data_IF_232846391037
#
_entry.id   IF_232846391037
#
_cell.length_a   1.000
_cell.length_b   1.000
_cell.length_c   1.000
_cell.angle_alpha   90.00
_cell.angle_beta   90.00
_cell.angle_gamma   90.00
#
_symmetry.space_group_name_H-M   'P 1'
#
loop_
_entity.id
_entity.type
_entity.pdbx_description
1 polymer ?
#
# COMPACT_ATOMS: atom_id res chain seq x y z
N UNK A 1 -3.11 -10.56 -2.23
CA UNK A 1 -4.83 -9.85 -0.80
C UNK A 1 -4.54 -11.09 0.36
N UNK A 2 -5.30 -10.88 1.31
CA UNK A 2 -5.63 -12.26 2.42
C UNK A 2 -6.21 -12.41 2.25
N UNK A 3 -6.94 -13.99 2.36
CA UNK A 3 -7.93 -14.67 1.82
C UNK A 3 -9.29 -13.58 2.67
N UNK A 4 -8.92 -13.24 3.96
CA UNK A 4 -10.25 -12.82 4.53
C UNK A 4 -11.11 -11.82 3.84
N UNK A 5 -10.01 -10.97 2.93
CA UNK A 5 -10.62 -9.50 2.06
C UNK A 5 -11.74 -9.80 0.94
N UNK A 6 -11.71 -11.46 0.82
CA UNK A 6 -12.48 -12.09 -0.27
C UNK A 6 -13.97 -11.26 0.21
N UNK A 7 -14.33 -11.76 1.22
CA UNK A 7 -15.83 -11.44 1.98
C UNK A 7 -16.46 -10.09 2.12
N UNK A 8 -15.02 -9.26 2.73
CA UNK A 8 -15.11 -8.18 2.89
C UNK A 8 -15.31 -7.16 1.22
N UNK A 9 -14.77 -7.54 0.07
CA UNK A 9 -15.10 -7.45 -1.13
C UNK A 9 -16.63 -7.92 -1.87
N UNK A 10 -17.04 -8.78 -0.83
CA UNK A 10 -18.11 -9.57 -1.63
C UNK A 10 -17.73 -10.47 -2.80
N UNK A 11 -16.96 -11.42 -2.03
CA UNK A 11 -16.00 -12.22 -3.00
C UNK A 11 -15.93 -13.36 -2.54
N UNK A 12 -15.82 -14.75 -3.05
CA UNK A 12 -16.19 -15.80 -2.67
C UNK A 12 -14.83 -16.92 -3.30
N UNK A 13 -14.66 -18.26 -2.19
CA UNK A 13 -13.49 -19.24 -3.36
C UNK A 13 -13.93 -19.34 -4.93
N UNK A 14 -14.90 -19.24 -4.96
CA UNK A 14 -15.30 -19.59 -6.22
C UNK A 14 -14.87 -18.69 -7.27
N UNK A 15 -14.67 -17.39 -6.88
CA UNK A 15 -14.32 -16.08 -7.90
C UNK A 15 -12.83 -16.15 -8.02
N UNK A 16 -11.98 -16.80 -7.41
CA UNK A 16 -10.62 -16.73 -7.90
C UNK A 16 -10.09 -18.02 -8.98
N UNK A 17 -9.13 -18.12 -9.59
CA UNK A 17 -8.67 -19.10 -10.29
C UNK A 17 -7.78 -19.75 -10.10
N UNK A 18 -7.58 -20.78 -10.23
CA UNK A 18 -6.93 -21.96 -9.26
C UNK A 18 -4.94 -21.15 -10.21
N UNK A 19 -3.91 -20.84 -9.17
CA UNK A 19 -2.52 -20.81 -9.48
C UNK A 19 -1.83 -20.94 -8.42
N UNK A 20 -0.99 -21.52 -9.27
CA UNK A 20 0.35 -21.77 -8.23
C UNK A 20 1.29 -21.09 -8.14
N UNK A 21 1.64 -20.09 -7.64
CA UNK A 21 2.72 -18.97 -7.19
C UNK A 21 2.99 -19.64 -5.76
N UNK A 22 4.45 -20.12 -5.85
CA UNK A 22 5.41 -19.59 -4.91
C UNK A 22 5.48 -18.20 -4.04
N UNK A 23 5.46 -17.81 -2.68
CA UNK A 23 5.34 -16.61 -2.49
C UNK A 23 6.24 -16.63 -1.01
N UNK A 24 7.25 -15.82 -0.59
CA UNK A 24 8.05 -15.71 0.40
C UNK A 24 7.81 -14.33 0.91
N UNK A 25 7.36 -14.20 2.18
CA UNK A 25 7.07 -13.47 3.12
C UNK A 25 8.59 -12.01 3.47
N UNK A 26 8.32 -11.35 4.03
CA UNK A 26 9.55 -10.26 4.68
C UNK A 26 10.37 -11.48 4.98
N UNK A 27 10.01 -12.25 6.23
CA UNK A 27 11.07 -13.30 6.83
C UNK A 27 11.21 -14.36 6.14
N UNK A 28 11.32 -14.44 4.94
CA UNK A 28 11.54 -15.60 4.21
C UNK A 28 11.16 -16.59 4.09
N UNK A 29 9.59 -16.97 4.85
CA UNK A 29 9.25 -18.34 4.76
C UNK A 29 7.87 -17.90 3.53
N UNK A 30 8.55 -19.25 3.12
CA UNK A 30 7.35 -19.88 1.99
C UNK A 30 6.01 -20.29 2.36
N UNK A 31 5.37 -19.73 0.95
CA UNK A 31 3.84 -20.54 0.81
C UNK A 31 3.43 -20.05 -0.32
N UNK A 32 2.19 -21.01 -0.82
CA UNK A 32 1.68 -21.32 -2.11
C UNK A 32 0.74 -19.89 -1.85
N UNK A 33 0.18 -19.38 -3.09
CA UNK A 33 -1.24 -18.58 -2.97
C UNK A 33 -2.10 -19.61 -3.77
N UNK A 34 -2.98 -19.01 -2.74
CA UNK A 34 -4.75 -19.90 -3.13
C UNK A 34 -5.07 -20.09 -4.44
N UNK A 35 -5.22 -18.64 -5.16
CA UNK A 35 -5.44 -18.68 -6.70
C UNK A 35 -5.03 -16.57 -7.11
N UNK A 36 -5.53 -16.30 -8.15
CA UNK A 36 -5.65 -15.29 -8.61
C UNK A 36 -7.25 -14.40 -8.90
N UNK A 37 -7.32 -13.59 -8.16
CA UNK A 37 -8.89 -12.75 -8.50
C UNK A 37 -8.51 -11.89 -8.85
N UNK A 38 -9.87 -11.09 -10.19
CA UNK A 38 -9.47 -9.40 -10.00
C UNK A 38 -10.34 -8.80 -9.44
N UNK A 39 -9.99 -7.54 -9.10
CA UNK A 39 -10.25 -6.77 -8.17
C UNK A 39 -10.48 -5.25 -8.62
N UNK A 40 -11.85 -4.60 -8.85
CA UNK A 40 -11.20 -3.00 -9.49
C UNK A 40 -10.90 -2.27 -8.62
N UNK A 41 -9.87 -1.44 -8.95
CA UNK A 41 -8.87 -0.71 -7.53
C UNK A 41 -9.36 1.02 -8.31
N UNK A 42 -9.98 1.86 -7.56
CA UNK A 42 -9.86 3.39 -7.91
C UNK A 42 -8.59 3.72 -7.13
N UNK A 43 -7.66 4.78 -8.07
CA UNK A 43 -6.62 5.27 -7.80
C UNK A 43 -6.47 6.93 -7.91
N UNK A 44 -7.45 7.31 -7.16
CA UNK A 44 -7.55 8.87 -7.67
C UNK A 44 -9.03 8.79 -7.98
N UNK A 45 -8.90 9.38 -9.46
CA UNK A 45 -10.02 9.50 -9.70
C UNK A 45 -10.45 8.47 -11.17
N UNK A 46 -9.38 7.58 -11.12
CA UNK A 46 -9.38 6.29 -12.30
C UNK A 46 -9.89 5.34 -11.59
N UNK A 47 -10.83 4.13 -12.12
CA UNK A 47 -10.97 2.87 -11.32
C UNK A 47 -9.71 1.89 -12.23
N UNK A 48 -9.40 1.13 -11.81
CA UNK A 48 -8.31 -0.06 -12.29
C UNK A 48 -8.78 -1.38 -12.17
N UNK A 49 -8.82 -2.73 -13.35
CA UNK A 49 -9.21 -3.67 -13.12
C UNK A 49 -7.07 -4.29 -12.88
N UNK A 50 -7.36 -4.93 -11.38
CA UNK A 50 -5.75 -5.46 -11.12
C UNK A 50 -6.39 -6.77 -10.63
N UNK A 51 -5.33 -7.32 -10.74
CA UNK A 51 -5.06 -8.81 -10.73
C UNK A 51 -3.88 -8.76 -9.00
N UNK A 52 -5.00 -9.47 -7.78
CA UNK A 52 -4.16 -9.92 -7.39
C UNK A 52 -4.35 -11.16 -6.83
N UNK A 53 -2.96 -12.23 -6.13
CA UNK A 53 -2.73 -13.15 -5.75
C UNK A 53 -3.27 -13.37 -4.12
N UNK A 54 -4.45 -13.88 -4.02
CA UNK A 54 -4.88 -14.53 -2.99
C UNK A 54 -3.90 -15.79 -1.93
N UNK A 55 -3.73 -15.04 -0.39
CA UNK A 55 -2.83 -16.06 0.54
C UNK A 55 -3.49 -16.49 1.64
N UNK A 56 -3.51 -17.72 1.81
CA UNK A 56 -4.14 -18.08 3.16
C UNK A 56 -3.53 -17.64 4.43
N UNK A 57 -3.11 -16.11 4.90
CA UNK A 57 -2.33 -15.29 5.87
C UNK A 57 -3.10 -14.26 6.45
N UNK A 58 -2.94 -14.18 7.49
CA UNK A 58 -3.54 -13.13 8.59
C UNK A 58 -2.47 -11.65 8.29
N UNK A 59 -2.21 -10.80 7.97
CA UNK A 59 -1.21 -9.54 7.99
C UNK A 59 -1.95 -8.35 8.47
N UNK A 60 -1.19 -7.71 8.56
CA UNK A 60 -1.66 -6.02 9.11
C UNK A 60 -2.31 -5.44 8.08
N UNK A 61 -2.96 -5.86 6.87
CA UNK A 61 -2.44 -5.08 5.47
C UNK A 61 -3.47 -5.86 5.00
N UNK A 62 -4.65 -5.20 4.05
CA UNK A 62 -6.08 -5.50 3.35
C UNK A 62 -5.13 -6.13 1.91
N UNK A 63 -4.67 -4.87 1.12
CA UNK A 63 -4.11 -5.12 0.00
C UNK A 63 -2.62 -4.95 -0.19
N UNK A 64 -2.32 -5.20 -1.31
CA UNK A 64 -0.67 -5.31 -1.74
C UNK A 64 -0.52 -4.51 -2.46
N UNK A 65 -0.29 -3.59 -2.93
CA UNK A 65 0.31 -3.05 -4.84
C UNK A 65 1.34 -3.20 -4.61
N UNK A 66 1.91 -3.90 -5.45
CA UNK A 66 3.24 -4.49 -5.65
C UNK A 66 4.41 -2.94 -6.89
N UNK A 67 5.60 -3.34 -6.58
CA UNK A 67 6.22 -2.82 -7.94
C UNK A 67 5.42 -2.47 -9.19
N UNK A 68 5.53 -4.19 -9.62
CA UNK A 68 4.89 -4.27 -10.72
C UNK A 68 3.85 -3.63 -11.16
N UNK A 69 2.47 -3.06 -10.25
CA UNK A 69 1.38 -2.21 -10.63
C UNK A 69 2.02 -0.99 -10.63
N UNK A 70 2.71 -0.79 -9.33
CA UNK A 70 2.97 0.92 -9.28
C UNK A 70 3.58 1.32 -10.43
N UNK A 71 4.96 0.83 -10.97
CA UNK A 71 5.18 1.22 -12.60
C UNK A 71 4.23 0.76 -13.43
N UNK A 72 3.39 -0.47 -13.72
CA UNK A 72 2.77 -0.90 -14.52
C UNK A 72 1.74 0.30 -14.79
N UNK A 73 0.77 1.39 -13.74
CA UNK A 73 0.21 2.08 -13.96
C UNK A 73 1.12 3.79 -13.89
N UNK A 74 2.37 3.95 -13.82
CA UNK A 74 2.85 5.14 -13.53
C UNK A 74 2.72 6.02 -12.68
N UNK A 75 2.27 5.06 -11.25
CA UNK A 75 2.39 6.16 -9.66
C UNK A 75 3.60 6.29 -9.55
N UNK A 76 3.99 7.28 -9.33
CA UNK A 76 4.94 7.77 -8.37
C UNK A 76 4.93 8.07 -6.63
N UNK A 77 5.67 7.17 -5.71
CA UNK A 77 5.48 7.37 -4.68
C UNK A 77 6.14 8.05 -3.78
N UNK A 78 5.83 9.07 -2.96
CA UNK A 78 6.80 10.06 -2.19
C UNK A 78 6.81 9.47 -0.58
N UNK A 79 7.35 9.44 -0.65
CA UNK A 79 7.30 9.00 1.57
C UNK A 79 7.76 9.86 1.70
N UNK A 80 8.41 10.67 1.48
CA UNK A 80 8.86 12.37 2.05
C UNK A 80 7.56 12.98 2.19
N UNK A 81 6.03 13.07 0.94
CA UNK A 81 5.36 13.89 0.95
C UNK A 81 4.19 13.00 1.57
N UNK A 82 4.25 11.64 2.04
CA UNK A 82 3.06 10.63 2.36
C UNK A 82 2.02 10.71 0.98
N UNK A 83 2.60 10.37 -0.08
CA UNK A 83 1.33 10.74 -1.34
C UNK A 83 2.03 9.67 -2.58
N UNK A 84 0.82 9.27 -3.40
CA UNK A 84 1.22 8.98 -4.27
C UNK A 84 0.74 9.84 -5.75
N UNK A 85 1.60 10.24 -6.82
CA UNK A 85 1.60 10.84 -7.97
C UNK A 85 1.53 10.04 -8.92
N UNK A 86 -0.04 10.15 -9.40
CA UNK A 86 -0.30 9.74 -10.66
C UNK A 86 -0.78 10.35 -11.96
N UNK A 87 0.21 9.95 -13.50
CA UNK A 87 -0.03 10.68 -14.41
C UNK A 87 -1.36 10.19 -14.84
N UNK A 88 -2.37 10.74 -15.25
CA UNK A 88 -3.60 10.79 -16.02
C UNK A 88 -3.42 10.80 -17.53
N UNK A 89 -3.95 9.77 -18.38
CA UNK A 89 -4.12 9.48 -19.71
C UNK A 89 -4.23 11.37 -20.67
N UNK A 90 -5.24 12.05 -19.70
CA UNK A 90 -5.54 13.52 -20.04
C UNK A 90 -4.33 14.56 -20.05
N UNK A 91 -2.93 14.10 -19.49
CA UNK A 91 -1.83 14.78 -19.38
C UNK A 91 -1.83 15.25 -17.71
N UNK A 92 -2.87 14.91 -17.56
CA UNK A 92 -2.96 15.42 -15.85
C UNK A 92 -2.67 15.03 -14.47
N UNK A 93 -1.71 15.66 -13.84
CA UNK A 93 -0.75 15.11 -12.57
C UNK A 93 -2.22 15.11 -11.73
N UNK A 94 -2.68 13.75 -10.63
CA UNK A 94 -3.27 13.94 -9.51
C UNK A 94 -2.70 13.40 -8.53
N UNK A 95 -2.59 13.79 -7.14
CA UNK A 95 -2.07 13.09 -5.82
C UNK A 95 -3.33 12.76 -5.13
N UNK A 96 -2.93 11.55 -4.85
CA UNK A 96 -3.64 10.47 -3.60
C UNK A 96 -2.66 10.68 -2.18
N UNK A 97 -2.93 11.56 -1.02
CA UNK A 97 -2.79 11.47 0.02
C UNK A 97 -2.58 10.44 0.59
N UNK A 98 -1.95 9.84 1.18
CA UNK A 98 -1.87 9.22 2.66
C UNK A 98 -2.78 9.34 3.76
N UNK A 99 -3.39 8.65 4.59
CA UNK A 99 -3.80 8.25 5.12
C UNK A 99 -2.88 8.82 6.78
N UNK A 100 -3.12 9.82 6.91
CA UNK A 100 -2.63 11.25 8.29
C UNK A 100 -2.98 10.17 9.48
N UNK A 101 -4.26 9.62 9.90
CA UNK A 101 -4.95 9.63 11.32
C UNK A 101 -4.22 9.29 12.15
N UNK A 102 -3.22 8.12 11.96
CA UNK A 102 -2.57 6.89 12.60
C UNK A 102 -1.03 7.43 13.15
N UNK A 103 -0.46 8.53 12.67
CA UNK A 103 0.82 8.89 12.93
C UNK A 103 0.43 10.43 13.48
N UNK A 104 0.19 9.88 15.30
CA UNK A 104 0.90 11.28 15.73
C UNK A 104 2.33 11.57 15.81
N UNK A 105 3.27 12.33 14.31
CA UNK A 105 4.33 12.26 14.79
C UNK A 105 4.70 12.91 16.04
N UNK A 106 5.41 12.25 17.00
CA UNK A 106 6.14 12.83 17.99
C UNK A 106 7.22 13.76 17.04
N UNK A 107 7.07 15.03 16.42
CA UNK A 107 7.61 15.90 16.01
C UNK A 107 8.81 16.54 17.28
N UNK A 108 10.09 16.46 17.45
CA UNK A 108 10.79 17.43 18.33
C UNK A 108 10.89 18.75 17.66
N UNK A 109 10.14 19.84 18.29
CA UNK A 109 10.22 20.69 18.17
C UNK A 109 11.18 21.42 19.13
N UNK A 110 12.03 21.74 18.60
CA UNK A 110 13.21 22.69 19.67
C UNK A 110 12.21 24.23 19.90
N UNK A 111 11.83 24.15 20.99
CA UNK A 111 11.40 25.90 21.20
C UNK A 111 12.13 26.73 21.80
N UNK A 112 12.32 27.76 22.31
CA UNK A 112 12.64 28.63 23.37
C UNK A 112 12.63 27.99 24.86
N UNK A 113 11.76 27.10 25.00
CA UNK A 113 11.59 26.88 26.19
C UNK A 113 12.13 25.16 26.43
N UNK A 114 12.13 24.54 25.13
CA UNK A 114 13.07 23.11 25.47
C UNK A 114 14.50 23.31 25.06
N UNK A 115 14.57 24.26 24.97
CA UNK A 115 16.13 24.22 24.27
C UNK A 115 17.41 24.25 25.34
N UNK A 116 17.67 23.32 25.30
CA UNK A 116 19.14 23.03 26.83
C UNK A 116 20.24 24.02 26.39
N UNK A 117 20.40 25.24 26.94
CA UNK A 117 21.57 26.56 26.96
C UNK A 117 22.93 25.25 27.17
N UNK A 118 23.34 24.38 27.85
CA UNK A 118 24.01 23.49 28.00
C UNK A 118 25.08 23.11 26.89
N UNK A 119 23.93 23.01 25.79
CA UNK A 119 24.70 22.20 24.39
C UNK A 119 25.13 23.40 23.97
N UNK A 120 25.41 24.53 23.78
CA UNK A 120 25.58 25.96 23.46
C UNK A 120 27.38 26.37 23.84
N UNK A 121 27.55 25.56 24.63
CA UNK A 121 28.62 26.09 25.72
C UNK A 121 29.84 25.15 25.28
N UNK A 122 30.65 24.57 24.01
CA UNK A 122 31.56 24.72 23.68
C UNK A 122 32.56 25.64 23.74
#
# INVERSE_FOLDING_TARGET
MPHFMLKKLGLFDTDFHSHNVVLANYEGKTGHSLGVVQVEVCDGSTVRKTLFMVIAARPNYNLLLGKEWIHGVGVVPSTMHQRLILSREDGLVENVEADQSTYMSDTNTVTLQNFDKNLAAI
#
